data_IF_084855483400
#
_entry.id   IF_084855483400
#
_cell.length_a   1.000
_cell.length_b   1.000
_cell.length_c   1.000
_cell.angle_alpha   90.00
_cell.angle_beta   90.00
_cell.angle_gamma   90.00
#
_symmetry.space_group_name_H-M   'P 1'
#
loop_
_entity.id
_entity.type
_entity.pdbx_description
1 polymer ?
#
# COMPACT_ATOMS: atom_id res chain seq x y z
N UNK A 1 -17.47 -10.49 4.57
CA UNK A 1 -18.48 -9.16 5.53
C UNK A 1 -19.36 -8.83 4.29
N UNK A 2 -20.24 -8.37 4.53
CA UNK A 2 -21.22 -7.37 3.61
C UNK A 2 -21.27 -5.65 3.45
N UNK A 3 -20.22 -5.25 4.39
CA UNK A 3 -20.17 -3.57 4.67
C UNK A 3 -18.66 -3.19 3.90
N UNK A 4 -18.49 -1.75 3.33
CA UNK A 4 -17.54 -1.55 2.83
C UNK A 4 -16.67 -1.26 3.51
N UNK A 5 -15.57 -1.25 3.60
CA UNK A 5 -14.62 -0.37 4.59
C UNK A 5 -15.11 0.49 5.40
N UNK A 6 -15.44 0.25 7.08
CA UNK A 6 -15.66 1.34 7.49
C UNK A 6 -14.91 2.62 8.02
N UNK A 7 -15.64 3.67 8.07
CA UNK A 7 -15.27 5.03 8.27
C UNK A 7 -15.17 5.77 9.79
N UNK A 8 -15.27 4.82 10.52
CA UNK A 8 -15.48 5.02 12.13
C UNK A 8 -14.97 4.17 12.31
N UNK A 9 -13.63 3.55 11.74
CA UNK A 9 -12.59 3.27 12.90
C UNK A 9 -11.43 3.95 13.61
N UNK A 10 -11.58 4.16 14.84
CA UNK A 10 -10.88 5.66 15.34
C UNK A 10 -9.35 5.08 15.35
N UNK A 11 -8.48 5.71 14.74
CA UNK A 11 -6.85 5.84 15.57
C UNK A 11 -6.32 4.98 16.80
N UNK A 12 -5.39 4.75 16.90
CA UNK A 12 -4.69 4.85 18.68
C UNK A 12 -4.95 6.30 19.18
N UNK A 13 -5.32 7.05 20.46
CA UNK A 13 -5.47 7.86 20.95
C UNK A 13 -3.93 8.37 20.56
N UNK A 14 -3.31 9.85 19.66
CA UNK A 14 -2.14 10.68 20.17
C UNK A 14 -1.09 10.54 21.06
N UNK A 15 -2.15 11.08 22.18
CA UNK A 15 -1.77 11.31 23.37
C UNK A 15 -1.19 10.28 24.47
N UNK A 16 -2.16 9.22 24.26
CA UNK A 16 -1.44 8.40 25.32
C UNK A 16 -1.37 6.69 24.67
N UNK A 17 -1.78 6.74 23.21
CA UNK A 17 -2.01 5.32 22.97
C UNK A 17 -3.18 4.33 23.47
N UNK A 18 -3.78 4.69 23.80
CA UNK A 18 -4.95 4.34 23.79
C UNK A 18 -5.85 3.43 22.50
N UNK A 19 -5.94 2.20 22.50
CA UNK A 19 -6.59 1.71 21.56
C UNK A 19 -8.57 2.06 21.66
N UNK A 20 -9.15 2.63 20.97
CA UNK A 20 -10.43 2.66 21.31
C UNK A 20 -11.79 1.53 20.14
N UNK A 21 -13.09 1.28 21.29
CA UNK A 21 -13.30 0.99 20.02
C UNK A 21 -14.13 1.52 18.76
N UNK A 22 -14.53 0.63 17.65
CA UNK A 22 -14.84 1.50 16.66
C UNK A 22 -16.27 2.17 16.86
N UNK A 23 -16.61 3.60 16.11
CA UNK A 23 -17.99 4.50 16.78
C UNK A 23 -17.26 5.39 17.63
N UNK A 24 -16.04 5.30 18.56
CA UNK A 24 -15.77 5.95 19.16
C UNK A 24 -15.26 7.60 18.85
N UNK A 25 -15.63 8.91 19.39
CA UNK A 25 -14.93 9.67 18.86
C UNK A 25 -14.31 10.40 19.85
N UNK A 26 -13.92 9.99 21.30
CA UNK A 26 -13.05 10.34 21.83
C UNK A 26 -12.64 9.09 23.08
N UNK A 27 -11.01 9.71 23.23
CA UNK A 27 -10.51 8.27 23.90
C UNK A 27 -11.44 7.98 25.41
N UNK A 28 -11.50 6.71 25.87
CA UNK A 28 -11.71 6.44 26.62
C UNK A 28 -10.81 6.24 28.15
N UNK A 29 -9.70 6.86 28.10
CA UNK A 29 -8.83 7.05 28.97
C UNK A 29 -8.54 8.36 29.55
N UNK A 30 -8.47 9.40 28.20
CA UNK A 30 -7.70 10.86 28.47
C UNK A 30 -9.00 11.61 28.40
N UNK A 31 -9.85 11.13 27.50
CA UNK A 31 -11.18 12.46 26.81
C UNK A 31 -10.80 12.89 26.19
N UNK A 32 -9.46 12.88 25.25
CA UNK A 32 -9.33 13.67 24.69
C UNK A 32 -10.25 13.16 22.53
N UNK A 33 -10.35 13.95 21.94
CA UNK A 33 -10.66 13.61 20.48
C UNK A 33 -10.12 13.02 19.80
N UNK A 34 -10.77 11.93 19.05
CA UNK A 34 -9.71 10.78 17.96
C UNK A 34 -9.62 11.48 16.85
N UNK A 35 -8.76 10.71 15.69
CA UNK A 35 -8.67 10.96 14.54
C UNK A 35 -9.25 9.42 14.03
N UNK A 36 -9.84 9.31 12.69
CA UNK A 36 -10.48 8.42 12.20
C UNK A 36 -9.36 8.00 11.06
N UNK A 37 -9.39 6.31 11.44
CA UNK A 37 -8.25 5.83 10.04
C UNK A 37 -8.90 6.24 8.99
N UNK A 38 -8.25 6.30 7.75
CA UNK A 38 -9.08 6.64 5.94
C UNK A 38 -9.69 5.30 5.60
N UNK A 39 -10.62 5.02 4.94
CA UNK A 39 -11.02 3.75 4.02
C UNK A 39 -10.22 3.16 3.63
N UNK A 40 -9.05 3.84 3.25
CA UNK A 40 -7.32 2.91 2.65
C UNK A 40 -6.77 2.57 3.48
N UNK A 41 -6.65 2.84 5.09
CA UNK A 41 -6.07 2.54 5.88
C UNK A 41 -6.48 0.98 6.49
N UNK A 42 -7.81 1.56 7.09
CA UNK A 42 -8.51 0.10 7.46
C UNK A 42 -8.70 -0.78 6.42
N UNK A 43 -8.27 -0.57 4.83
CA UNK A 43 -8.89 -1.71 4.22
C UNK A 43 -8.04 -2.30 3.86
N UNK A 44 -6.50 -1.79 3.92
CA UNK A 44 -5.33 -2.62 2.96
C UNK A 44 -4.32 -3.22 5.05
N UNK A 45 -5.05 -2.58 5.42
CA UNK A 45 -4.40 -3.73 7.00
C UNK A 45 -5.51 -5.01 6.96
N UNK A 46 -6.50 -4.66 6.72
CA UNK A 46 -7.31 -5.94 6.77
C UNK A 46 -7.11 -6.56 5.26
N UNK A 47 -6.45 -6.35 4.21
CA UNK A 47 -6.32 -6.81 3.12
C UNK A 47 -4.71 -7.68 3.43
N UNK A 48 -3.92 -7.21 4.12
CA UNK A 48 -2.65 -7.71 4.60
C UNK A 48 -2.89 -8.65 5.59
N UNK A 49 -3.59 -8.22 6.96
CA UNK A 49 -4.38 -9.51 8.01
C UNK A 49 -4.84 -10.83 7.35
N UNK A 50 -5.50 -10.23 6.27
CA UNK A 50 -6.69 -11.50 5.97
C UNK A 50 -5.39 -12.32 4.94
N UNK A 51 -3.98 -11.95 3.76
CA UNK A 51 -3.51 -11.99 3.03
C UNK A 51 -2.47 -13.34 3.91
N UNK A 52 -1.56 -13.21 5.18
CA UNK A 52 -1.33 -13.52 6.08
C UNK A 52 -1.91 -14.98 6.81
N UNK A 53 -3.34 -14.32 7.51
CA UNK A 53 -3.74 -15.38 7.91
C UNK A 53 -4.46 -16.11 6.89
N UNK A 54 -4.92 -16.15 5.54
CA UNK A 54 -4.99 -17.59 4.81
C UNK A 54 -4.07 -18.48 4.69
N UNK A 55 -2.66 -17.49 4.55
CA UNK A 55 -1.54 -18.23 4.10
C UNK A 55 -1.15 -19.34 5.39
N UNK A 56 -1.19 -18.37 6.75
CA UNK A 56 -1.09 -19.14 7.79
C UNK A 56 -2.25 -20.60 8.06
N UNK A 57 -3.43 -20.75 7.44
CA UNK A 57 -4.14 -21.51 7.62
C UNK A 57 -5.18 -20.99 8.86
N UNK A 58 -5.02 -19.73 9.29
CA UNK A 58 -6.00 -18.79 10.14
C UNK A 58 -7.07 -18.12 10.02
N UNK A 59 -8.10 -18.01 9.93
CA UNK A 59 -9.33 -17.30 10.00
C UNK A 59 -9.35 -16.03 10.69
N UNK A 60 -8.95 -15.25 10.29
CA UNK A 60 -9.15 -13.39 11.20
C UNK A 60 -10.40 -12.99 10.74
N UNK A 61 -11.22 -13.31 11.12
CA UNK A 61 -12.91 -13.06 10.82
C UNK A 61 -13.33 -12.94 9.20
N UNK A 62 -12.34 -12.80 8.29
CA UNK A 62 -12.97 -12.16 7.31
C UNK A 62 -11.52 -13.43 6.25
N UNK A 63 -11.82 -13.66 4.44
CA UNK A 63 -10.64 -14.43 3.66
C UNK A 63 -10.31 -13.09 3.09
N UNK A 64 -8.94 -13.83 2.49
CA UNK A 64 -8.85 -12.65 1.54
C UNK A 64 -9.51 -12.03 0.24
N UNK A 65 -10.04 -13.05 -0.03
CA UNK A 65 -11.42 -12.75 -1.10
C UNK A 65 -12.46 -11.74 -0.24
N UNK A 66 -12.87 -12.47 0.70
CA UNK A 66 -13.82 -11.45 1.19
C UNK A 66 -13.46 -9.95 1.13
N UNK A 67 -12.32 -9.60 1.28
CA UNK A 67 -11.65 -8.34 1.90
C UNK A 67 -11.11 -7.35 0.53
N UNK A 68 -10.22 -8.41 -1.01
CA UNK A 68 -10.25 -7.97 -2.09
C UNK A 68 -11.21 -7.73 -2.72
N UNK A 69 -12.47 -8.01 -2.49
CA UNK A 69 -13.68 -7.54 -3.65
C UNK A 69 -13.80 -5.78 -3.08
N UNK A 70 -13.83 -5.30 -2.41
CA UNK A 70 -13.75 -3.94 -2.07
C UNK A 70 -12.67 -3.08 -2.77
N UNK A 71 -11.94 -3.96 -3.15
CA UNK A 71 -11.35 -3.01 -4.12
C UNK A 71 -11.63 -2.02 -5.25
N UNK A 72 -13.03 -2.33 -5.69
CA UNK A 72 -13.88 -1.78 -6.50
C UNK A 72 -14.36 -0.56 -5.79
N UNK A 73 -14.73 -0.40 -4.31
CA UNK A 73 -15.45 0.65 -3.88
C UNK A 73 -13.51 1.92 -3.77
N UNK A 74 -12.74 1.30 -3.90
CA UNK A 74 -12.17 2.35 -3.88
C UNK A 74 -11.60 3.29 -4.75
N UNK A 75 -12.09 2.26 -5.83
CA UNK A 75 -11.30 3.23 -7.35
C UNK A 75 -12.47 4.44 -7.80
N UNK A 76 -12.31 5.66 -7.97
CA UNK A 76 -11.35 5.87 -8.72
C UNK A 76 -10.31 6.36 -7.38
N UNK A 77 -9.11 6.40 -7.63
CA UNK A 77 -7.85 7.14 -7.04
C UNK A 77 -7.66 8.41 -7.08
N UNK A 78 -7.70 9.50 -5.96
CA UNK A 78 -7.28 10.46 -6.14
C UNK A 78 -5.59 10.80 -5.55
N UNK A 79 -4.87 11.38 -6.80
CA UNK A 79 -3.50 12.01 -6.20
C UNK A 79 -3.33 12.91 -5.20
N UNK A 80 -2.14 12.87 -4.98
CA UNK A 80 -1.46 14.36 -4.21
C UNK A 80 -2.33 15.69 -3.87
N UNK A 81 -3.12 15.88 -5.52
CA UNK A 81 -3.48 16.78 -5.19
C UNK A 81 -2.72 18.65 -5.00
N UNK A 82 -1.17 18.42 -5.24
CA UNK A 82 -0.39 19.09 -4.74
C UNK A 82 -0.20 19.16 -2.98
N UNK A 83 -0.28 17.69 -2.29
CA UNK A 83 -0.10 17.53 -0.96
C UNK A 83 -1.91 17.62 -0.15
N UNK A 84 -2.74 18.41 -1.33
CA UNK A 84 -4.04 18.46 -0.32
C UNK A 84 -5.25 16.98 -0.25
N UNK A 85 -4.82 16.14 -0.77
CA UNK A 85 -5.40 15.21 -0.77
C UNK A 85 -4.68 13.96 0.99
N UNK A 86 -5.37 14.31 2.34
CA UNK A 86 -5.12 14.28 3.44
C UNK A 86 -4.64 12.27 3.29
N UNK A 87 -5.68 12.15 2.47
CA UNK A 87 -5.55 10.04 1.79
C UNK A 87 -4.69 9.55 1.08
N UNK A 88 -4.17 10.79 0.93
CA UNK A 88 -2.90 10.03 -0.53
C UNK A 88 -1.69 9.23 0.19
N UNK A 89 -1.23 9.44 1.08
CA UNK A 89 -0.61 8.10 1.69
C UNK A 89 -1.15 7.17 1.76
N UNK A 90 -2.23 6.83 2.57
CA UNK A 90 -2.58 5.79 2.22
C UNK A 90 -3.29 5.03 1.01
N UNK A 91 -3.67 6.00 0.07
CA UNK A 91 -4.34 5.65 -0.80
C UNK A 91 -3.02 4.82 -1.86
N UNK A 92 -1.74 5.16 -1.77
CA UNK A 92 -0.46 4.26 -2.10
C UNK A 92 -0.46 3.67 -1.19
N UNK A 93 -0.12 3.24 0.20
CA UNK A 93 -0.03 1.85 0.98
C UNK A 93 -0.98 0.75 0.46
N UNK A 94 -2.04 1.65 0.14
CA UNK A 94 -3.43 0.37 -0.63
C UNK A 94 -2.89 -0.03 -1.24
N UNK A 95 -2.52 0.88 -2.42
CA UNK A 95 -2.07 0.10 -3.77
C UNK A 95 -1.14 -0.41 -4.14
N UNK A 96 -0.11 -0.13 -3.25
CA UNK A 96 1.31 -1.18 -3.38
C UNK A 96 0.55 -2.48 -2.38
N UNK A 97 -0.15 -2.66 -1.55
CA UNK A 97 -0.65 -3.65 -0.72
C UNK A 97 -1.06 -4.62 -1.67
N UNK A 98 -2.06 -4.33 -2.76
CA UNK A 98 -2.88 -5.12 -3.55
C UNK A 98 -1.35 -5.58 -4.63
N UNK A 99 -0.44 -4.85 -4.85
CA UNK A 99 0.68 -5.35 -5.67
C UNK A 99 1.05 -6.09 -4.74
N UNK A 100 1.79 -6.60 -4.05
CA UNK A 100 2.19 -7.44 -2.59
C UNK A 100 1.83 -8.55 -2.46
N UNK A 101 0.74 -8.32 -1.61
CA UNK A 101 -0.19 -9.25 -1.65
C UNK A 101 -0.86 -10.06 -2.82
N UNK A 102 -0.97 -9.96 -4.44
CA UNK A 102 -1.22 -10.78 -5.33
C UNK A 102 0.39 -11.11 -5.91
N UNK A 103 1.35 -10.26 -5.54
CA UNK A 103 3.09 -10.89 -6.01
C UNK A 103 3.46 -11.68 -5.15
N UNK A 104 3.00 -12.02 -4.06
CA UNK A 104 3.79 -12.53 -2.92
C UNK A 104 4.58 -12.32 -2.05
N UNK A 105 4.69 -10.98 -2.14
CA UNK A 105 5.77 -10.19 -1.65
C UNK A 105 6.49 -10.70 -2.11
N UNK A 106 7.01 -10.19 -3.66
CA UNK A 106 8.27 -10.61 -4.09
C UNK A 106 8.89 -11.50 -4.81
N UNK A 107 8.06 -13.04 -4.89
CA UNK A 107 7.90 -14.03 -5.34
C UNK A 107 7.51 -13.97 -6.79
N UNK A 108 6.67 -13.03 -7.16
CA UNK A 108 5.96 -13.29 -8.79
C UNK A 108 6.45 -12.19 -9.37
N UNK A 109 6.70 -12.14 -10.85
CA UNK A 109 6.00 -10.83 -11.49
C UNK A 109 4.54 -10.84 -11.71
N UNK A 110 4.11 -9.43 -11.88
CA UNK A 110 2.39 -9.72 -12.15
C UNK A 110 2.63 -8.71 -13.69
N UNK A 111 1.60 -9.06 -14.72
CA UNK A 111 1.00 -8.49 -15.77
C UNK A 111 0.12 -7.20 -15.28
N UNK A 112 0.85 -5.97 -15.95
CA UNK A 112 0.37 -4.99 -15.57
C UNK A 112 -1.02 -4.75 -15.57
N UNK A 113 -1.44 -5.67 -17.17
CA UNK A 113 -2.78 -5.47 -17.59
C UNK A 113 -4.31 -6.02 -16.60
N UNK A 114 -3.32 -6.99 -15.28
CA UNK A 114 -4.17 -6.72 -14.55
C UNK A 114 -4.82 -5.96 -13.79
N UNK A 115 -3.92 -5.02 -12.93
CA UNK A 115 -4.49 -4.15 -12.54
C UNK A 115 -3.58 -2.63 -13.23
N UNK A 116 -4.79 -2.59 -14.49
CA UNK A 116 -4.32 -1.31 -15.18
C UNK A 116 -4.60 -0.17 -14.41
N UNK A 117 -5.92 0.34 -13.38
CA UNK A 117 -5.78 1.35 -12.54
C UNK A 117 -4.54 2.04 -11.79
N UNK A 118 -4.05 0.93 -11.08
CA UNK A 118 -3.43 0.80 -10.02
C UNK A 118 -2.05 1.07 -10.76
N UNK A 119 -1.52 0.67 -12.00
CA UNK A 119 -0.56 0.58 -12.65
C UNK A 119 -0.07 2.43 -12.67
N UNK A 120 -1.14 2.81 -13.21
CA UNK A 120 -1.48 3.90 -14.03
C UNK A 120 -1.75 5.06 -12.58
N UNK A 121 -2.06 4.92 -11.59
CA UNK A 121 -1.58 5.74 -10.10
C UNK A 121 -0.63 5.99 -10.34
N UNK A 122 0.64 4.44 -9.58
CA UNK A 122 1.49 4.67 -9.29
C UNK A 122 2.37 5.42 -10.40
N UNK A 123 2.77 5.38 -11.78
CA UNK A 123 2.93 6.08 -12.88
C UNK A 123 3.11 7.35 -12.75
N UNK A 124 1.73 7.33 -12.39
CA UNK A 124 1.70 9.20 -12.49
C UNK A 124 1.68 9.74 -11.07
N UNK A 125 2.25 9.15 -9.92
CA UNK A 125 2.56 10.10 -8.65
C UNK A 125 3.60 9.97 -7.92
N UNK A 126 4.84 8.46 -8.92
CA UNK A 126 5.94 8.54 -8.47
C UNK A 126 6.67 9.76 -7.96
N UNK A 127 6.63 10.81 -8.97
CA UNK A 127 6.97 11.95 -8.48
C UNK A 127 7.16 12.66 -7.34
N UNK A 128 5.37 12.49 -6.98
CA UNK A 128 5.26 13.19 -5.46
C UNK A 128 6.34 13.00 -4.51
N UNK A 129 6.42 11.81 -4.25
CA UNK A 129 7.57 11.02 -3.41
C UNK A 129 8.96 11.69 -3.12
N UNK A 130 8.97 11.93 -4.62
CA UNK A 130 10.91 12.56 -4.66
C UNK A 130 10.70 14.20 -4.20
N UNK A 131 9.53 14.68 -4.80
CA UNK A 131 9.30 16.13 -4.25
C UNK A 131 9.01 16.20 -2.72
N UNK A 132 8.22 15.59 -2.00
CA UNK A 132 8.15 15.38 -0.30
C UNK A 132 9.18 14.91 0.25
N UNK A 133 10.94 14.17 -0.42
CA UNK A 133 11.50 13.69 -0.13
C UNK A 133 11.76 12.34 0.65
N UNK A 134 10.08 11.69 0.53
CA UNK A 134 10.14 10.32 0.94
C UNK A 134 10.42 9.17 0.66
N UNK A 135 11.73 8.64 0.97
CA UNK A 135 12.07 7.80 0.40
C UNK A 135 11.45 6.31 0.88
N UNK A 136 10.64 6.13 1.84
CA UNK A 136 9.61 5.44 1.84
C UNK A 136 8.51 5.39 0.82
N UNK A 137 7.58 6.32 0.85
CA UNK A 137 6.75 6.13 0.07
C UNK A 137 7.42 5.86 -1.53
N UNK A 138 8.69 6.48 -1.48
CA UNK A 138 9.09 6.28 -3.14
C UNK A 138 9.67 4.68 -3.44
N UNK A 139 10.14 4.22 -2.09
CA UNK A 139 9.99 2.82 -2.20
C UNK A 139 9.17 1.73 -2.74
N UNK A 140 7.96 2.06 -2.03
CA UNK A 140 6.32 1.51 -2.15
C UNK A 140 6.64 1.54 -3.64
N UNK A 141 6.48 2.67 -4.05
CA UNK A 141 5.74 3.07 -5.65
C UNK A 141 7.04 2.22 -6.55
N UNK A 142 8.39 2.49 -6.15
CA UNK A 142 9.16 1.55 -7.01
C UNK A 142 9.33 0.00 -7.12
N UNK A 143 8.96 -0.58 -6.18
CA UNK A 143 9.14 -2.41 -6.30
C UNK A 143 8.20 -2.13 -6.59
N UNK A 144 6.25 -1.60 -6.22
CA UNK A 144 5.37 -2.23 -7.28
C UNK A 144 5.49 -1.88 -8.42
N UNK A 145 5.97 -1.03 -8.81
CA UNK A 145 5.93 -0.21 -10.47
C UNK A 145 6.84 -1.76 -11.11
N UNK A 146 8.02 -1.86 -10.48
CA UNK A 146 9.17 -2.88 -10.71
C UNK A 146 8.47 -4.97 -11.27
N UNK A 147 7.46 -4.87 -9.99
CA UNK A 147 6.88 -6.21 -9.94
C UNK A 147 5.52 -6.19 -11.28
N UNK A 148 4.81 -4.55 -11.43
CA UNK A 148 4.04 -4.81 -12.35
C UNK A 148 4.98 -4.38 -13.91
N UNK A 149 6.15 -4.47 -13.49
CA UNK A 149 6.91 -4.91 -15.00
C UNK A 149 8.36 -3.52 -15.43
N UNK A 150 7.70 -2.75 -15.06
CA UNK A 150 9.01 -1.22 -15.62
C UNK A 150 10.20 -2.25 -14.95
N UNK A 151 11.19 -1.31 -15.81
CA UNK A 151 12.71 -1.64 -14.98
C UNK A 151 13.22 -0.83 -15.32
N UNK A 152 15.41 -1.10 -14.99
CA UNK A 152 16.01 0.15 -15.22
C UNK A 152 15.82 1.08 -16.56
N UNK A 153 15.53 0.35 -17.69
CA UNK A 153 15.22 1.55 -18.86
C UNK A 153 14.21 2.20 -18.81
N UNK A 154 13.39 2.40 -17.71
CA UNK A 154 12.38 3.22 -17.26
C UNK A 154 12.62 4.24 -16.81
N UNK A 155 12.11 5.58 -17.37
CA UNK A 155 12.62 6.79 -16.71
C UNK A 155 12.63 6.98 -15.50
N UNK A 156 11.25 6.60 -14.91
CA UNK A 156 10.70 7.13 -13.40
C UNK A 156 11.67 6.33 -12.43
N UNK A 157 11.59 5.16 -13.23
CA UNK A 157 12.60 3.85 -12.02
C UNK A 157 13.96 4.71 -12.16
N UNK A 158 14.72 5.18 -13.30
CA UNK A 158 16.37 5.87 -12.81
C UNK A 158 16.31 6.71 -12.45
N UNK A 159 14.82 8.09 -11.96
CA UNK A 159 14.98 9.17 -11.40
C UNK A 159 14.83 8.34 -9.95
N UNK A 160 14.02 7.74 -9.88
CA UNK A 160 14.03 7.33 -8.36
C UNK A 160 15.09 6.15 -7.66
N UNK A 161 15.79 5.86 -8.26
CA UNK A 161 16.99 5.45 -7.96
C UNK A 161 18.00 6.14 -7.85
N UNK A 162 18.57 7.07 -8.77
CA UNK A 162 19.02 8.31 -8.66
C UNK A 162 18.83 9.14 -7.19
N UNK A 163 17.80 9.06 -7.10
CA UNK A 163 17.24 9.89 -5.97
C UNK A 163 17.71 9.09 -4.64
N UNK A 164 17.54 8.29 -4.35
CA UNK A 164 17.67 6.93 -3.51
C UNK A 164 19.14 6.76 -2.93
N UNK A 165 20.23 7.02 -4.20
CA UNK A 165 21.54 6.42 -4.32
C UNK A 165 21.78 8.02 -3.71
N UNK A 166 21.60 9.05 -3.97
CA UNK A 166 22.14 10.59 -3.57
C UNK A 166 21.51 10.87 -2.57
N UNK A 167 20.40 9.95 -1.45
CA UNK A 167 20.09 10.93 -0.06
C UNK A 167 19.96 9.21 0.92
N UNK A 168 20.84 8.21 0.51
CA UNK A 168 21.45 7.49 1.22
C UNK A 168 22.10 7.82 2.22
N UNK A 169 21.74 7.63 3.79
CA UNK A 169 22.38 8.43 5.27
C UNK A 169 24.01 7.69 5.05
N UNK A 170 24.94 8.26 5.69
CA UNK A 170 26.01 7.86 6.32
C UNK A 170 26.19 6.24 6.65
N UNK A 171 25.08 5.49 7.44
CA UNK A 171 25.00 4.56 7.99
C UNK A 171 23.97 3.28 7.16
N UNK A 172 23.94 3.90 6.13
CA UNK A 172 23.27 3.03 4.57
C UNK A 172 21.84 3.18 5.21
N UNK A 173 21.49 3.68 5.93
CA UNK A 173 19.81 4.00 5.92
C UNK A 173 19.00 5.73 5.05
N UNK A 174 18.14 5.30 5.25
CA UNK A 174 16.75 6.05 4.52
C UNK A 174 15.76 6.57 5.27
N UNK A 175 15.62 7.75 5.23
CA UNK A 175 14.95 8.49 6.17
C UNK A 175 15.63 9.06 7.10
N UNK A 176 14.76 9.65 7.99
CA UNK A 176 15.66 10.67 9.60
C UNK A 176 15.86 9.27 10.60
N UNK A 177 17.08 9.49 9.88
CA UNK A 177 18.30 8.73 11.36
C UNK A 177 18.23 8.77 12.61
N UNK A 178 17.50 10.36 13.27
CA UNK A 178 17.26 10.22 14.58
C UNK A 178 15.92 9.99 14.99
N UNK A 179 15.01 9.37 13.93
CA UNK A 179 13.77 8.89 14.43
C UNK A 179 13.78 7.74 15.79
N UNK A 180 12.66 7.86 16.40
CA UNK A 180 12.60 7.21 17.63
C UNK A 180 12.30 6.16 17.50
N UNK A 181 10.73 5.94 16.78
CA UNK A 181 10.17 4.84 16.99
C UNK A 181 10.58 3.57 15.78
N UNK A 182 10.99 2.53 15.95
CA UNK A 182 11.72 1.91 15.52
C UNK A 182 11.30 1.68 13.84
N UNK A 183 9.69 1.40 14.07
CA UNK A 183 9.11 0.80 12.78
C UNK A 183 9.44 2.01 11.92
N UNK A 184 9.07 3.23 11.95
CA UNK A 184 9.43 4.38 11.36
C UNK A 184 10.75 4.58 10.84
N UNK A 185 12.07 4.18 11.60
CA UNK A 185 12.87 4.29 11.68
C UNK A 185 13.71 3.44 10.43
N UNK A 186 13.30 2.26 10.67
CA UNK A 186 13.83 0.78 9.55
C UNK A 186 12.76 0.71 8.38
N UNK A 187 11.66 1.42 8.67
CA UNK A 187 10.50 0.91 7.08
C UNK A 187 11.33 1.78 5.88
N UNK A 188 11.91 2.85 5.50
CA UNK A 188 12.17 3.78 4.88
C UNK A 188 13.88 3.04 4.25
N UNK A 189 14.25 2.50 5.50
CA UNK A 189 15.75 1.46 4.93
C UNK A 189 15.15 -0.05 4.16
N UNK A 190 14.53 -0.43 4.43
CA UNK A 190 13.53 -1.64 4.21
C UNK A 190 12.98 -1.34 2.68
N UNK A 191 12.08 -0.27 2.40
CA UNK A 191 11.66 0.28 1.05
C UNK A 191 12.97 0.66 0.23
N UNK A 192 13.57 1.32 0.40
CA UNK A 192 14.86 1.69 -0.06
C UNK A 192 15.48 0.50 -0.53
N UNK A 193 15.71 -0.41 -0.14
CA UNK A 193 15.92 -1.62 -0.63
C UNK A 193 15.28 -2.53 -1.22
N UNK A 194 14.33 -2.58 -1.17
CA UNK A 194 13.62 -3.09 -1.72
C UNK A 194 13.57 -2.60 -3.04
N UNK A 195 13.40 -1.53 -3.44
CA UNK A 195 13.20 -0.32 -4.38
C UNK A 195 14.51 -0.55 -5.76
N UNK A 196 15.09 -0.65 -5.35
CA UNK A 196 16.65 -0.44 -5.62
C UNK A 196 17.16 -2.45 -6.03
N UNK A 197 16.82 -3.27 -5.14
CA UNK A 197 16.59 -4.96 -5.92
C UNK A 197 16.24 -5.07 -6.76
N UNK A 198 16.64 -5.86 -7.77
CA UNK A 198 16.73 -6.75 -8.92
C UNK A 198 15.93 -8.10 -8.57
N UNK A 199 15.16 -8.77 -8.57
CA UNK A 199 14.73 -10.02 -7.94
C UNK A 199 14.60 -10.68 -8.66
N UNK A 200 15.05 -11.83 -8.43
CA UNK A 200 15.06 -13.36 -9.20
C UNK A 200 13.33 -13.91 -8.97
N UNK A 201 12.64 -13.00 -9.85
CA UNK A 201 11.15 -13.78 -10.15
C UNK A 201 11.03 -15.37 -10.16
N UNK A 202 9.74 -15.68 -9.74
CA UNK A 202 9.97 -17.41 -9.69
C UNK A 202 9.29 -17.60 -11.20
N UNK A 203 8.10 -16.76 -11.58
CA UNK A 203 7.62 -16.43 -12.56
C UNK A 203 6.91 -15.20 -12.50
N UNK A 204 5.21 -15.71 -13.12
CA UNK A 204 4.30 -15.01 -13.39
C UNK A 204 3.27 -15.07 -13.00
N UNK A 205 2.79 -14.19 -12.05
CA UNK A 205 1.61 -14.15 -10.80
C UNK A 205 0.25 -13.29 -11.15
N UNK A 206 -0.31 -13.77 -10.54
CA UNK A 206 -1.13 -14.25 -9.40
C UNK A 206 -1.16 -15.55 -9.38
N UNK A 207 -1.24 -16.07 -8.28
CA UNK A 207 -2.16 -17.45 -7.96
C UNK A 207 -3.17 -17.84 -8.69
N UNK A 208 -3.61 -19.07 -9.51
CA UNK A 208 -4.91 -19.46 -9.75
C UNK A 208 -6.27 -18.87 -9.49
N UNK A 209 -6.19 -18.80 -7.93
CA UNK A 209 -7.47 -18.67 -7.32
C UNK A 209 -6.88 -16.93 -6.82
N UNK A 210 -6.50 -16.42 -6.74
CA UNK A 210 -5.77 -14.83 -6.91
C UNK A 210 -6.10 -14.25 -8.04
N UNK A 211 -6.13 -14.81 -9.46
CA UNK A 211 -6.19 -14.49 -10.69
C UNK A 211 -7.70 -14.45 -10.65
N UNK A 212 -8.64 -15.68 -10.89
CA UNK A 212 -10.08 -15.72 -10.89
C UNK A 212 -11.06 -14.49 -9.83
N UNK A 213 -10.05 -14.28 -8.79
CA UNK A 213 -10.96 -12.72 -7.70
C UNK A 213 -10.62 -11.82 -8.77
N UNK A 214 -9.73 -11.54 -9.09
CA UNK A 214 -9.16 -10.58 -10.11
C UNK A 214 -9.85 -10.01 -11.05
N UNK A 215 -10.05 -11.33 -11.58
CA UNK A 215 -10.86 -11.08 -12.99
C UNK A 215 -12.09 -10.99 -13.00
N UNK A 216 -12.66 -11.65 -11.98
CA UNK A 216 -14.29 -11.53 -11.55
C UNK A 216 -14.38 -10.02 -11.10
N UNK A 217 -13.51 -9.33 -10.51
CA UNK A 217 -13.61 -7.80 -9.97
C UNK A 217 -13.62 -6.93 -10.90
N UNK A 218 -12.63 -7.03 -12.22
CA UNK A 218 -12.52 -6.11 -13.77
C UNK A 218 -13.42 -6.40 -14.18
N UNK A 219 -14.15 -7.60 -14.53
CA UNK A 219 -15.38 -7.77 -15.33
C UNK A 219 -16.95 -6.94 -15.00
N UNK A 220 -16.94 -7.27 -13.10
CA UNK A 220 -18.35 -6.40 -12.45
C UNK A 220 -17.77 -4.48 -12.83
N UNK A 221 -16.33 -4.56 -12.51
CA UNK A 221 -16.19 -2.82 -12.85
C UNK A 221 -16.44 -2.38 -14.31
N UNK A 222 -16.15 -3.52 -15.39
CA UNK A 222 -16.56 -3.49 -16.39
C UNK A 222 -17.90 -2.83 -17.27
N UNK A 223 -18.61 -3.63 -16.18
CA UNK A 223 -20.16 -4.11 -16.57
C UNK A 223 -21.04 -2.27 -15.68
N UNK A 224 -20.23 -2.25 -14.37
CA UNK A 224 -20.51 -0.84 -13.89
C UNK A 224 -20.38 0.47 -14.75
N UNK A 225 -19.82 0.35 -15.62
CA UNK A 225 -19.17 1.41 -16.73
C UNK A 225 -19.79 1.59 -18.09
N UNK A 226 -20.70 0.77 -18.61
CA UNK A 226 -21.57 0.79 -19.06
C UNK A 226 -23.07 0.68 -18.92
#
# INVERSE_FOLDING_TARGET
TNEPPPADVPEACEFDKTTNARGAKVCRRCGRPLRMRTRYDVWYDALITTYVGDRYGVRLGATYGDVLKWLTALRPYRGSQGGANAEFYDTVYSITHVVYTLNEYGQYRLPARLLPREFEFLKANLREAVAEGDADMLGEFMDSLRALGLTDADALIRAGTEYLLAHQNADGSWGDARERDIYLRYHPTWGGVAALSNYAWRGTGPSPAKLRLLLALNQASARAEY
#
